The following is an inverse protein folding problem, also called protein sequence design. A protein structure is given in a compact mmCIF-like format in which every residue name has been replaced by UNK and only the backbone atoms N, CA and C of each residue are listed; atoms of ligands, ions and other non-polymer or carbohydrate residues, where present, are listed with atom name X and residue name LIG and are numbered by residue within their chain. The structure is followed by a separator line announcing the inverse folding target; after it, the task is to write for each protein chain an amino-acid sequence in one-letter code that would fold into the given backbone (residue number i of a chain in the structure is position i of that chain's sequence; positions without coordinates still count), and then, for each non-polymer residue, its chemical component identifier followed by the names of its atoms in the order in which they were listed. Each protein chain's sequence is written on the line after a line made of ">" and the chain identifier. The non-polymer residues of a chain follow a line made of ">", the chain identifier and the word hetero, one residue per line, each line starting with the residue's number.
data_IF_444052292367
#
_entry.id   IF_444052292367
#
_cell.length_a   1.000
_cell.length_b   1.000
_cell.length_c   1.000
_cell.angle_alpha   90.00
_cell.angle_beta   90.00
_cell.angle_gamma   90.00
#
_symmetry.space_group_name_H-M   'P 1'
#
loop_
_entity.id
_entity.type
_entity.pdbx_description
1 polymer ?
#
# COMPACT_ATOMS: atom_id res chain seq x y z
N UNK A 1 -0.93 8.08 26.53
CA UNK A 1 -1.03 8.48 24.63
C UNK A 1 -2.59 8.72 24.45
N UNK A 2 -3.46 9.45 24.09
CA UNK A 2 -4.68 9.96 23.74
C UNK A 2 -4.87 9.96 22.49
N UNK A 3 -5.26 8.71 21.82
CA UNK A 3 -5.34 9.12 20.41
C UNK A 3 -6.73 9.99 20.17
N UNK A 4 -6.75 10.45 19.32
CA UNK A 4 -7.91 11.67 19.38
C UNK A 4 -9.12 11.62 18.03
N UNK A 5 -10.62 10.94 18.37
CA UNK A 5 -11.21 10.97 17.57
C UNK A 5 -11.57 11.98 16.13
N UNK A 6 -11.52 12.61 15.33
CA UNK A 6 -11.73 13.59 14.87
C UNK A 6 -13.01 13.13 13.50
N UNK A 7 -14.16 14.00 13.55
CA UNK A 7 -14.97 14.07 12.83
C UNK A 7 -15.34 12.67 12.60
N UNK A 8 -15.88 12.25 11.95
CA UNK A 8 -16.49 10.49 11.53
C UNK A 8 -16.01 9.29 11.29
N UNK A 9 -14.82 9.45 10.78
CA UNK A 9 -13.69 8.54 10.04
C UNK A 9 -12.48 8.77 10.17
N UNK A 10 -11.58 9.74 11.13
CA UNK A 10 -10.77 10.24 11.43
C UNK A 10 -10.37 10.21 12.63
N UNK A 11 -8.60 10.36 13.02
CA UNK A 11 -8.57 10.19 14.27
C UNK A 11 -6.87 10.90 14.03
N UNK A 12 -6.40 11.74 14.99
CA UNK A 12 -5.57 12.04 15.16
C UNK A 12 -4.34 12.18 16.17
N UNK A 13 -2.77 11.89 16.46
CA UNK A 13 -2.15 10.95 17.17
C UNK A 13 -1.10 12.20 17.46
N UNK A 14 -1.76 12.84 18.80
CA UNK A 14 -0.87 14.34 19.41
C UNK A 14 0.62 13.78 19.35
N UNK A 15 0.76 12.10 19.90
CA UNK A 15 2.32 11.57 20.16
C UNK A 15 2.09 11.02 19.39
N UNK A 16 2.46 11.50 17.82
CA UNK A 16 2.74 10.75 16.25
C UNK A 16 3.27 9.33 16.78
N UNK A 17 2.89 8.51 16.17
CA UNK A 17 3.99 7.59 16.25
C UNK A 17 5.05 7.52 15.06
N UNK A 18 6.46 6.99 15.38
CA UNK A 18 7.54 7.42 13.89
C UNK A 18 8.19 6.41 13.30
N UNK A 19 7.68 6.47 12.30
CA UNK A 19 8.50 5.23 11.40
C UNK A 19 9.84 4.89 11.61
N UNK A 20 10.18 4.40 12.19
CA UNK A 20 11.81 4.36 12.30
C UNK A 20 12.87 3.71 11.36
N UNK A 21 12.12 2.92 10.56
CA UNK A 21 12.76 1.97 10.05
C UNK A 21 12.11 1.33 8.95
N UNK A 22 12.53 1.39 7.74
CA UNK A 22 11.94 0.68 6.62
C UNK A 22 12.84 -0.10 5.78
N UNK A 23 11.84 -1.00 5.00
CA UNK A 23 12.85 -2.13 3.86
C UNK A 23 11.66 -2.24 2.93
N UNK A 24 12.50 -2.35 1.51
CA UNK A 24 11.85 -2.64 0.30
C UNK A 24 12.48 -3.85 -0.24
N UNK A 25 11.92 -4.71 -0.52
CA UNK A 25 12.32 -5.55 -1.96
C UNK A 25 11.55 -5.95 -3.59
N UNK A 26 11.96 -5.28 -4.39
CA UNK A 26 11.39 -5.44 -5.57
C UNK A 26 11.66 -6.63 -6.66
N UNK A 27 10.82 -7.24 -7.64
CA UNK A 27 11.28 -8.21 -8.49
C UNK A 27 11.97 -7.22 -9.43
N UNK A 28 11.98 -7.97 -10.65
CA UNK A 28 13.19 -7.73 -12.09
C UNK A 28 12.22 -6.69 -12.47
N UNK A 29 10.95 -6.36 -12.72
CA UNK A 29 10.22 -5.73 -13.70
C UNK A 29 10.24 -4.54 -13.05
N UNK A 30 10.02 -4.18 -11.88
CA UNK A 30 10.08 -3.39 -10.87
C UNK A 30 11.60 -2.50 -10.47
N UNK A 31 12.63 -3.61 -10.84
CA UNK A 31 13.82 -2.99 -10.84
C UNK A 31 14.37 -2.65 -12.12
N UNK A 32 13.75 -2.34 -13.39
CA UNK A 32 13.60 -1.65 -14.81
C UNK A 32 13.07 -0.30 -14.84
N UNK A 33 11.95 -0.26 -13.73
CA UNK A 33 11.31 1.19 -13.69
C UNK A 33 11.78 2.15 -13.24
N UNK A 34 11.20 3.34 -13.55
CA UNK A 34 11.79 4.71 -12.50
C UNK A 34 12.52 4.73 -11.47
N UNK A 35 12.32 3.84 -10.11
CA UNK A 35 12.11 3.81 -8.84
C UNK A 35 13.57 2.60 -8.44
N UNK A 36 14.15 2.00 -9.43
CA UNK A 36 14.87 1.05 -9.41
C UNK A 36 16.30 1.01 -8.40
N UNK A 37 16.15 2.53 -8.77
CA UNK A 37 17.54 3.02 -7.47
C UNK A 37 17.35 3.19 -5.95
N UNK A 38 15.95 2.91 -6.06
CA UNK A 38 15.60 3.30 -4.43
C UNK A 38 15.06 2.32 -3.62
N UNK A 39 14.88 1.16 -4.06
CA UNK A 39 15.12 -0.65 -3.41
C UNK A 39 16.00 -0.70 -2.80
N UNK A 40 15.83 -1.77 -1.64
CA UNK A 40 17.08 -2.01 -0.76
C UNK A 40 17.08 -3.06 -1.24
N UNK A 41 16.44 -4.44 -1.76
CA UNK A 41 16.82 -5.47 -2.02
C UNK A 41 16.15 -5.58 -3.56
N UNK A 42 16.75 -6.09 -4.20
CA UNK A 42 16.20 -6.38 -6.17
C UNK A 42 16.08 -8.16 -6.23
N UNK A 43 15.39 -8.51 -6.56
CA UNK A 43 15.47 -10.47 -6.92
C UNK A 43 15.30 -10.19 -8.58
N UNK A 44 16.04 -10.67 -9.28
CA UNK A 44 15.41 -11.08 -10.61
C UNK A 44 15.30 -12.36 -10.95
N UNK A 45 15.09 -13.50 -9.86
CA UNK A 45 13.97 -14.63 -10.27
C UNK A 45 12.94 -14.35 -9.59
N UNK A 46 11.86 -14.60 -10.26
CA UNK A 46 10.37 -14.17 -10.21
C UNK A 46 9.99 -15.59 -8.82
N UNK A 47 10.66 -16.74 -9.01
CA UNK A 47 10.52 -17.56 -7.98
C UNK A 47 11.34 -17.80 -6.85
N UNK A 48 11.81 -16.31 -6.42
CA UNK A 48 12.82 -16.29 -5.44
C UNK A 48 13.32 -17.27 -4.72
N UNK A 49 14.26 -17.97 -5.57
CA UNK A 49 14.71 -19.15 -5.14
C UNK A 49 13.64 -20.30 -4.58
N UNK A 50 12.50 -20.12 -4.68
CA UNK A 50 11.78 -21.26 -3.86
C UNK A 50 10.65 -21.74 -5.60
N UNK A 51 10.17 -22.89 -5.20
CA UNK A 51 9.16 -24.20 -6.27
C UNK A 51 8.09 -23.71 -6.46
N UNK A 52 7.12 -22.09 -5.51
CA UNK A 52 6.12 -22.35 -6.31
C UNK A 52 6.10 -20.67 -6.59
N UNK A 53 5.13 -19.58 -6.77
CA UNK A 53 5.16 -18.62 -6.80
C UNK A 53 4.16 -18.02 -5.71
N UNK A 54 3.38 -18.72 -4.50
CA UNK A 54 3.32 -18.15 -3.44
C UNK A 54 4.16 -18.61 -2.10
N UNK A 55 4.78 -19.47 -2.49
CA UNK A 55 6.24 -19.92 -1.76
C UNK A 55 6.92 -18.73 -1.79
N UNK A 56 7.22 -18.37 -3.58
CA UNK A 56 7.78 -16.64 -3.64
C UNK A 56 7.72 -15.37 -2.84
N UNK A 57 6.10 -15.36 -3.07
CA UNK A 57 5.39 -13.98 -2.36
C UNK A 57 6.11 -13.95 -0.50
N UNK A 58 5.65 -15.18 0.14
CA UNK A 58 6.17 -15.57 1.37
C UNK A 58 7.49 -15.56 1.52
N UNK A 59 8.78 -15.80 0.44
CA UNK A 59 10.28 -15.23 0.49
C UNK A 59 10.39 -13.89 0.44
N UNK A 60 9.82 -13.42 -0.28
CA UNK A 60 9.57 -11.70 -0.69
C UNK A 60 9.26 -11.13 0.88
N UNK A 61 8.68 -11.45 1.69
CA UNK A 61 8.16 -10.67 2.72
C UNK A 61 9.19 -11.21 3.78
N UNK A 62 9.37 -12.35 3.78
CA UNK A 62 10.78 -12.49 4.58
C UNK A 62 11.96 -12.07 4.27
N UNK A 63 12.52 -12.00 3.18
CA UNK A 63 13.44 -10.63 2.75
C UNK A 63 13.23 -9.47 3.29
N UNK A 64 12.09 -8.97 3.29
CA UNK A 64 11.61 -7.69 3.39
C UNK A 64 11.71 -7.45 5.38
N UNK A 65 11.21 -8.41 5.73
CA UNK A 65 11.38 -8.27 7.20
C UNK A 65 12.61 -8.57 7.58
N UNK A 66 13.38 -9.23 7.30
CA UNK A 66 15.05 -9.54 7.33
C UNK A 66 15.68 -8.13 7.32
N UNK A 67 16.12 -7.53 6.46
CA UNK A 67 16.15 -6.04 5.88
C UNK A 67 15.64 -4.89 6.66
N UNK A 68 14.76 -5.28 7.60
CA UNK A 68 14.08 -3.96 8.03
C UNK A 68 14.89 -4.30 9.40
N UNK A 69 14.78 -5.76 9.88
CA UNK A 69 15.17 -5.83 11.29
C UNK A 69 17.18 -5.80 11.42
N UNK A 70 17.64 -5.66 10.28
CA UNK A 70 19.07 -5.06 9.58
C UNK A 70 19.13 -3.66 10.28
N UNK A 71 17.99 -3.10 9.39
CA UNK A 71 17.99 -1.64 9.28
C UNK A 71 17.66 -0.45 10.72
N UNK A 72 16.94 -1.91 11.37
CA UNK A 72 16.51 -1.16 12.97
C UNK A 72 17.66 -1.45 13.93
N UNK A 73 18.60 -2.48 13.41
CA UNK A 73 19.61 -2.93 14.66
C UNK A 73 18.78 -3.56 15.70
N UNK A 74 18.12 -4.81 15.12
CA UNK A 74 16.88 -5.67 15.82
C UNK A 74 17.04 -7.13 15.72
N UNK A 75 16.56 -8.10 15.85
CA UNK A 75 16.60 -9.12 15.60
C UNK A 75 14.58 -9.34 15.48
N UNK A 76 14.43 -10.17 14.02
CA UNK A 76 12.73 -9.82 14.25
C UNK A 76 11.61 -10.53 15.14
N UNK A 77 12.34 -11.25 16.23
CA UNK A 77 11.53 -12.01 17.50
C UNK A 77 11.79 -11.00 18.64
N UNK A 78 12.05 -9.50 18.39
CA UNK A 78 12.26 -8.20 19.40
C UNK A 78 11.08 -7.22 18.54
N UNK A 79 10.34 -7.40 17.48
CA UNK A 79 9.02 -6.82 17.41
C UNK A 79 8.01 -7.22 17.97
N UNK A 80 6.85 -5.90 18.86
CA UNK A 80 6.16 -6.52 19.16
C UNK A 80 4.96 -7.12 19.04
N UNK A 81 4.44 -6.73 17.39
CA UNK A 81 3.52 -7.12 16.93
C UNK A 81 4.12 -6.77 15.45
N UNK A 82 2.80 -7.15 14.50
CA UNK A 82 3.48 -7.19 13.19
C UNK A 82 1.95 -7.03 12.75
N UNK A 83 1.59 -6.44 12.01
CA UNK A 83 0.33 -6.33 10.99
C UNK A 83 0.61 -6.48 9.22
N UNK A 84 0.29 -7.79 8.57
CA UNK A 84 0.94 -7.86 7.40
C UNK A 84 -0.39 -8.43 6.49
N UNK A 85 0.11 -8.37 5.26
CA UNK A 85 -1.11 -8.13 4.16
C UNK A 85 -0.53 -8.97 2.75
N UNK A 86 -1.41 -9.44 2.29
CA UNK A 86 -0.95 -10.36 0.95
C UNK A 86 -2.11 -10.22 -0.12
N UNK A 87 -1.65 -10.35 -1.40
CA UNK A 87 -3.48 -10.95 -2.10
C UNK A 87 -3.85 -12.09 -2.17
N UNK A 88 -2.78 -12.96 -1.35
CA UNK A 88 -3.66 -14.24 -1.35
C UNK A 88 -4.73 -14.56 -0.45
N UNK A 89 -5.60 -15.25 -0.85
CA UNK A 89 -6.68 -15.88 -0.13
C UNK A 89 -6.55 -15.92 1.52
N UNK A 90 -6.60 -14.94 2.45
CA UNK A 90 -6.70 -15.28 3.48
C UNK A 90 -5.46 -14.75 4.28
N UNK A 91 -4.85 -13.88 3.46
CA UNK A 91 -3.15 -13.20 3.79
C UNK A 91 -2.53 -14.72 4.16
N UNK A 92 -2.73 -15.89 3.44
CA UNK A 92 -1.80 -16.84 3.43
C UNK A 92 -0.17 -17.28 2.97
N UNK A 93 0.06 -15.94 2.28
CA UNK A 93 1.74 -15.60 2.59
C UNK A 93 2.16 -14.77 3.51
N UNK A 94 1.43 -13.98 4.03
CA UNK A 94 1.99 -13.39 5.41
C UNK A 94 2.11 -14.80 6.62
N UNK A 95 1.08 -15.18 6.91
CA UNK A 95 0.93 -16.17 7.50
C UNK A 95 1.95 -17.34 7.67
N UNK A 96 2.31 -17.61 6.31
CA UNK A 96 3.65 -18.66 6.08
C UNK A 96 5.25 -18.00 6.53
N UNK A 97 4.94 -16.63 6.28
CA UNK A 97 5.80 -16.09 6.53
C UNK A 97 6.43 -16.03 8.33
N UNK A 98 5.31 -15.58 8.68
CA UNK A 98 5.69 -15.67 10.56
C UNK A 98 5.08 -16.60 10.99
N UNK A 99 4.97 -17.83 10.64
CA UNK A 99 4.15 -19.31 11.45
C UNK A 99 5.46 -19.91 12.41
N UNK A 100 6.75 -19.62 12.11
CA UNK A 100 8.02 -19.94 12.82
C UNK A 100 8.71 -19.31 14.05
N UNK A 101 8.10 -17.74 13.06
CA UNK A 101 9.39 -16.22 14.21
C UNK A 101 8.69 -16.24 15.66
N UNK A 102 7.61 -16.62 16.25
CA UNK A 102 6.96 -16.53 17.53
C UNK A 102 6.88 -15.03 17.88
N UNK A 103 5.89 -14.55 16.62
CA UNK A 103 5.74 -12.91 16.86
C UNK A 103 4.47 -12.60 16.86
N UNK A 104 3.60 -12.07 17.57
CA UNK A 104 2.17 -11.70 17.47
C UNK A 104 2.10 -11.42 16.47
N UNK A 105 1.42 -11.67 15.82
CA UNK A 105 0.54 -11.55 14.15
C UNK A 105 -1.04 -11.41 14.21
N UNK A 106 -1.48 -9.90 13.53
CA UNK A 106 -2.55 -10.01 13.08
C UNK A 106 -2.45 -9.91 11.25
N UNK A 107 -3.14 -10.85 10.58
CA UNK A 107 -3.61 -10.57 9.16
C UNK A 107 -4.08 -9.34 9.07
N UNK A 108 -3.74 -8.52 8.15
CA UNK A 108 -4.38 -7.15 7.59
C UNK A 108 -4.89 -7.39 6.29
N UNK A 109 -6.06 -7.07 6.12
CA UNK A 109 -5.99 -6.45 4.48
C UNK A 109 -4.54 -5.82 3.54
N UNK A 110 -5.06 -6.15 2.65
CA UNK A 110 -4.01 -6.14 1.35
C UNK A 110 -3.38 -4.87 1.38
N UNK A 111 -3.66 -3.77 2.33
CA UNK A 111 -3.21 -2.57 1.78
C UNK A 111 -2.05 -1.75 2.49
N UNK A 112 -1.19 -1.51 2.12
CA UNK A 112 0.22 -0.53 3.22
C UNK A 112 -0.78 0.40 3.86
N UNK A 113 -1.42 0.74 3.64
CA UNK A 113 -2.01 2.48 4.49
C UNK A 113 -2.84 1.75 5.24
N UNK A 114 -3.44 0.44 5.29
CA UNK A 114 -4.30 -0.11 6.25
C UNK A 114 -2.98 -0.33 7.49
N UNK A 115 -2.21 -1.26 7.17
CA UNK A 115 -1.31 -1.70 8.24
C UNK A 115 -0.74 -0.79 8.53
N UNK A 116 -0.33 0.30 8.27
CA UNK A 116 0.38 1.37 8.98
C UNK A 116 -0.89 1.97 9.87
N UNK A 117 -2.10 2.28 9.42
CA UNK A 117 -2.95 2.72 10.63
C UNK A 117 -3.47 1.98 11.48
N UNK A 118 -3.05 0.84 11.40
CA UNK A 118 -3.38 -0.46 12.70
C UNK A 118 -2.27 -0.30 13.32
N UNK A 119 -1.06 -0.43 12.60
CA UNK A 119 0.12 -0.02 14.02
C UNK A 119 0.52 1.07 14.29
N UNK A 120 -0.46 1.87 13.95
CA UNK A 120 -0.38 3.23 14.68
C UNK A 120 -1.38 3.25 15.57
N UNK A 121 -2.94 2.41 15.55
CA UNK A 121 -3.50 2.41 16.74
C UNK A 121 -2.94 1.97 17.74
N UNK A 122 -2.06 0.88 17.79
CA UNK A 122 -1.44 -0.29 18.40
C UNK A 122 -0.63 0.21 19.35
N UNK A 123 0.30 1.23 18.24
CA UNK A 123 1.36 2.22 19.27
C UNK A 123 0.79 3.29 19.79
N UNK A 124 -0.15 4.00 19.14
CA UNK A 124 -0.69 5.16 19.96
C UNK A 124 -2.06 4.42 21.44
N UNK A 125 -2.05 3.12 21.47
CA UNK A 125 -2.76 2.60 22.13
C UNK A 125 -2.04 2.34 23.37
N UNK A 126 -0.89 2.29 23.19
CA UNK A 126 0.22 1.44 24.06
C UNK A 126 0.27 -0.36 24.36
N UNK A 127 -0.24 -0.49 23.13
CA UNK A 127 -0.25 -2.11 23.16
C UNK A 127 1.00 -2.95 22.32
N UNK A 128 1.83 -1.87 22.43
CA UNK A 128 3.04 -2.37 21.95
C UNK A 128 4.06 -1.33 21.19
N UNK A 129 5.48 -1.01 21.83
CA UNK A 129 6.58 0.07 21.10
C UNK A 129 6.52 0.29 20.26
N UNK A 130 7.01 -1.00 19.09
CA UNK A 130 7.33 -0.89 18.06
C UNK A 130 6.60 -2.38 17.15
N UNK A 131 5.80 -1.97 16.45
CA UNK A 131 5.27 -2.73 15.15
C UNK A 131 5.74 -2.30 14.16
N UNK A 132 5.22 -3.69 13.49
CA UNK A 132 6.06 -3.67 12.04
C UNK A 132 4.16 -3.89 11.22
N UNK A 133 4.30 -2.85 9.95
CA UNK A 133 3.60 -2.81 8.95
C UNK A 133 4.08 -3.01 7.44
N UNK A 134 3.39 -4.51 6.97
CA UNK A 134 4.22 -4.94 6.20
C UNK A 134 3.02 -5.67 4.99
N UNK A 135 3.20 -5.12 3.89
CA UNK A 135 2.57 -5.79 2.60
C UNK A 135 2.92 -5.90 1.07
N UNK A 136 2.36 -7.31 0.96
CA UNK A 136 3.01 -7.70 -0.48
C UNK A 136 2.20 -8.10 -1.76
N UNK A 137 2.77 -8.02 -2.57
CA UNK A 137 2.14 -8.88 -3.84
C UNK A 137 2.99 -9.24 -4.65
N UNK A 138 3.08 -10.42 -5.88
CA UNK A 138 3.57 -11.38 -6.52
C UNK A 138 2.93 -11.15 -7.93
N UNK A 139 3.15 -10.81 -8.95
CA UNK A 139 2.59 -10.84 -10.36
C UNK A 139 1.72 -11.82 -10.55
N UNK A 140 2.32 -13.39 -10.91
CA UNK A 140 2.01 -14.48 -11.04
C UNK A 140 0.99 -15.46 -9.63
N UNK A 141 1.22 -14.87 -8.72
CA UNK A 141 0.74 -15.83 -7.61
C UNK A 141 -1.31 -15.03 -7.86
N UNK A 142 -1.31 -13.75 -8.06
CA UNK A 142 -2.41 -12.87 -7.72
C UNK A 142 -3.12 -12.77 -9.36
N UNK A 143 -2.54 -13.05 -10.49
CA UNK A 143 -3.05 -12.98 -11.84
C UNK A 143 -3.98 -14.70 -11.59
N UNK A 144 -3.04 -15.65 -11.08
CA UNK A 144 -3.96 -16.79 -11.72
C UNK A 144 -4.79 -17.04 -10.29
N UNK A 145 -4.69 -16.67 -9.49
CA UNK A 145 -5.87 -16.35 -8.65
C UNK A 145 -7.04 -15.53 -8.70
N UNK A 146 -6.87 -14.20 -9.35
CA UNK A 146 -8.33 -13.34 -9.32
C UNK A 146 -8.46 -13.18 -10.37
N UNK A 147 -7.50 -13.28 -11.86
CA UNK A 147 -7.70 -13.29 -12.88
C UNK A 147 -7.74 -14.53 -13.81
N UNK A 148 -6.85 -14.66 -14.74
CA UNK A 148 -6.63 -15.53 -16.01
C UNK A 148 -5.62 -17.15 -15.67
N UNK A 149 -5.77 -18.00 -15.84
CA UNK A 149 -4.61 -18.77 -16.02
C UNK A 149 -3.16 -17.80 -16.86
N UNK A 150 -2.25 -17.75 -16.17
CA UNK A 150 -1.20 -17.33 -17.05
C UNK A 150 -0.73 -17.87 -18.32
N UNK A 151 -0.77 -19.24 -18.13
CA UNK A 151 -0.81 -19.91 -19.11
C UNK A 151 -1.57 -19.67 -20.60
N UNK A 152 -2.70 -19.38 -20.16
CA UNK A 152 -3.59 -18.66 -21.25
C UNK A 152 -3.30 -17.90 -22.43
N UNK A 153 -2.39 -16.68 -22.27
CA UNK A 153 -1.94 -15.65 -23.11
C UNK A 153 -2.58 -14.98 -23.29
N UNK A 154 -3.73 -14.30 -22.85
CA UNK A 154 -4.82 -13.69 -23.49
C UNK A 154 -4.16 -12.06 -23.43
N UNK A 155 -4.73 -11.53 -24.42
CA UNK A 155 -4.11 -10.04 -24.03
C UNK A 155 -4.58 -8.71 -23.45
N UNK A 156 -3.86 -8.28 -22.78
CA UNK A 156 -4.32 -7.44 -21.61
C UNK A 156 -5.30 -6.18 -22.37
N UNK A 157 -6.12 -5.63 -21.81
CA UNK A 157 -7.15 -5.13 -22.23
C UNK A 157 -5.49 -3.20 -21.67
N UNK A 158 -6.19 -2.18 -22.55
CA UNK A 158 -5.66 -0.97 -22.70
C UNK A 158 -5.44 -0.08 -20.69
N UNK A 159 -6.97 -0.60 -20.27
CA UNK A 159 -7.09 -0.41 -19.04
C UNK A 159 -7.08 -0.99 -17.49
N UNK A 160 -5.65 -2.75 -18.17
CA UNK A 160 -5.39 -3.58 -17.37
C UNK A 160 -4.28 -2.93 -16.48
N UNK A 161 -3.93 -3.13 -15.42
CA UNK A 161 -2.77 -3.05 -14.87
C UNK A 161 -1.74 -4.13 -14.51
N UNK A 162 -0.23 -4.06 -14.15
CA UNK A 162 0.23 -5.07 -13.91
C UNK A 162 0.43 -5.16 -12.28
N UNK A 163 0.12 -6.22 -11.83
CA UNK A 163 0.26 -6.87 -10.54
C UNK A 163 2.21 -6.51 -10.11
N UNK A 164 2.73 -5.59 -9.27
CA UNK A 164 4.03 -5.61 -8.78
C UNK A 164 4.13 -6.61 -7.70
N UNK A 165 5.50 -7.12 -8.09
CA UNK A 165 5.97 -7.96 -7.44
C UNK A 165 7.09 -7.08 -6.40
N UNK A 166 6.27 -7.18 -5.23
CA UNK A 166 7.22 -6.34 -3.95
C UNK A 166 6.65 -6.66 -3.08
N UNK A 167 7.87 -6.44 -1.66
CA UNK A 167 7.31 -6.12 -0.76
C UNK A 167 7.91 -5.16 0.60
N UNK A 168 6.99 -4.15 0.53
CA UNK A 168 7.79 -2.83 1.69
C UNK A 168 7.09 -3.37 3.25
N UNK A 169 7.92 -3.18 4.33
CA UNK A 169 7.74 -3.04 5.51
C UNK A 169 8.66 -1.65 6.44
N UNK A 170 7.40 -1.31 7.36
CA UNK A 170 8.11 -0.30 7.96
C UNK A 170 7.73 -0.88 9.19
N UNK A 171 8.95 0.24 10.25
CA UNK A 171 8.53 -0.26 11.60
C UNK A 171 7.75 1.33 12.48
N UNK A 172 6.87 0.88 12.91
CA UNK A 172 6.35 2.03 13.42
C UNK A 172 6.87 1.94 15.04
N UNK A 173 6.90 3.13 15.40
CA UNK A 173 7.84 3.17 17.05
C UNK A 173 6.90 4.59 17.73
N UNK A 174 6.96 3.99 18.88
CA UNK A 174 6.34 4.92 20.12
C UNK A 174 7.16 6.10 20.27
N UNK A 175 8.69 6.21 20.01
CA UNK A 175 9.48 7.02 19.91
C UNK A 175 11.09 6.59 18.78
N UNK A 176 11.65 7.40 19.00
CA UNK A 176 13.20 7.95 17.92
C UNK A 176 12.68 8.99 16.84
N UNK A 177 13.21 8.30 16.01
CA UNK A 177 14.07 9.66 14.81
C UNK A 177 13.26 8.99 13.60
N UNK A 178 12.32 10.07 12.46
CA UNK A 178 12.60 9.49 11.61
C UNK A 178 10.77 10.70 11.05
N UNK A 179 10.20 10.37 9.69
CA UNK A 179 8.94 10.60 9.37
C UNK A 179 7.78 9.80 10.56
N UNK A 180 6.82 10.76 10.98
CA UNK A 180 6.00 10.79 11.89
C UNK A 180 4.78 10.56 11.06
N UNK A 181 3.66 9.44 12.08
CA UNK A 181 2.10 9.79 11.69
C UNK A 181 1.46 10.10 11.99
N UNK A 182 0.90 11.43 11.46
CA UNK A 182 0.21 12.20 12.66
C UNK A 182 -1.76 12.26 12.44
N UNK A 183 -1.62 12.02 11.42
CA UNK A 183 -3.06 11.04 10.96
C UNK A 183 -3.58 10.53 10.66
N UNK A 184 -5.04 9.49 10.69
CA UNK A 184 -5.50 8.56 9.75
C UNK A 184 -6.74 8.77 9.52
N UNK A 185 -7.58 7.99 8.70
CA UNK A 185 -8.76 8.09 8.03
C UNK A 185 -8.93 6.63 7.60
N UNK A 186 -10.08 6.09 8.19
CA UNK A 186 -10.86 5.00 7.73
C UNK A 186 -12.08 5.14 6.57
N UNK A 187 -11.69 4.40 5.59
CA UNK A 187 -12.44 4.49 4.71
C UNK A 187 -13.66 3.74 4.81
N UNK A 188 -14.52 3.96 4.19
CA UNK A 188 -15.61 3.44 4.31
C UNK A 188 -15.97 2.40 2.78
N UNK A 189 -16.43 1.37 2.61
CA UNK A 189 -16.83 0.58 1.02
C UNK A 189 -17.66 1.19 0.29
N UNK A 190 -17.15 1.58 -0.86
CA UNK A 190 -18.06 2.67 -1.83
C UNK A 190 -18.01 1.03 -3.35
N UNK A 191 -19.01 1.37 -3.52
CA UNK A 191 -19.54 0.28 -4.59
C UNK A 191 -20.39 1.25 -5.79
N UNK A 192 -20.19 1.83 -7.08
CA UNK A 192 -20.79 2.60 -8.02
C UNK A 192 -21.12 1.52 -9.17
N UNK A 193 -21.33 0.17 -8.99
CA UNK A 193 -21.08 -1.01 -10.06
C UNK A 193 -20.84 -1.31 -11.05
N UNK A 194 -19.55 -1.37 -11.06
CA UNK A 194 -18.29 -1.58 -11.76
C UNK A 194 -18.08 -3.28 -11.64
N UNK A 195 -18.28 -3.45 -12.63
CA UNK A 195 -17.92 -4.87 -12.92
C UNK A 195 -16.95 -5.70 -13.74
N UNK A 196 -15.86 -4.98 -14.22
CA UNK A 196 -14.80 -5.22 -15.32
C UNK A 196 -13.46 -5.27 -14.75
N UNK A 197 -13.47 -6.46 -13.96
CA UNK A 197 -12.13 -6.91 -12.86
C UNK A 197 -10.60 -6.60 -13.73
N UNK A 198 -10.86 -5.73 -15.12
CA UNK A 198 -9.42 -5.58 -15.72
C UNK A 198 -9.51 -3.94 -15.74
N UNK A 199 -10.22 -3.14 -14.99
CA UNK A 199 -10.45 -1.87 -14.97
C UNK A 199 -10.75 -1.46 -13.32
N UNK A 200 -9.66 -1.96 -12.48
CA UNK A 200 -10.14 -1.74 -10.69
C UNK A 200 -9.72 -0.49 -10.63
N UNK A 201 -8.94 0.43 -11.24
CA UNK A 201 -8.78 1.78 -10.99
C UNK A 201 -9.84 2.51 -10.95
N UNK A 202 -10.86 2.40 -12.19
CA UNK A 202 -12.28 2.73 -11.91
C UNK A 202 -12.91 2.06 -10.81
N UNK A 203 -13.11 1.00 -10.30
CA UNK A 203 -13.85 0.66 -9.40
C UNK A 203 -13.46 1.18 -7.83
N UNK A 204 -11.26 1.58 -8.17
CA UNK A 204 -11.17 1.82 -6.73
C UNK A 204 -11.74 3.87 -6.49
N UNK A 205 -11.46 4.41 -7.43
CA UNK A 205 -11.41 5.82 -7.42
C UNK A 205 -11.93 6.46 -6.54
N UNK A 206 -13.30 5.95 -6.52
CA UNK A 206 -14.73 6.32 -5.75
C UNK A 206 -14.43 6.35 -4.69
N UNK A 207 -13.68 5.60 -4.32
CA UNK A 207 -13.34 4.87 -2.72
C UNK A 207 -12.24 5.71 -2.08
N UNK A 208 -11.34 6.27 -3.11
CA UNK A 208 -10.53 7.02 -2.96
C UNK A 208 -10.69 8.31 -2.64
N UNK A 209 -11.48 9.09 -3.21
CA UNK A 209 -12.34 10.33 -3.10
C UNK A 209 -13.14 10.59 -1.95
N UNK A 210 -14.16 9.91 -1.71
CA UNK A 210 -14.77 9.70 -0.57
C UNK A 210 -13.76 10.03 1.02
N UNK A 211 -12.49 8.73 0.69
CA UNK A 211 -11.29 8.87 1.97
C UNK A 211 -11.02 10.31 2.15
N UNK A 212 -10.26 10.98 0.95
CA UNK A 212 -9.64 11.84 0.79
C UNK A 212 -10.78 13.52 1.21
N UNK A 213 -11.88 13.19 0.89
CA UNK A 213 -12.45 14.09 1.28
C UNK A 213 -13.03 14.46 2.74
N UNK A 214 -13.24 12.56 3.28
CA UNK A 214 -13.37 12.78 4.84
C UNK A 214 -12.57 12.85 5.26
N UNK A 215 -11.38 12.83 5.08
CA UNK A 215 -10.00 13.55 5.77
C UNK A 215 -10.00 14.93 5.74
N UNK A 216 -10.12 15.86 4.82
CA UNK A 216 -10.09 17.28 4.44
C UNK A 216 -11.16 17.45 5.31
N UNK A 217 -12.11 16.90 5.59
CA UNK A 217 -13.65 17.43 6.37
C UNK A 217 -13.57 17.29 7.82
N UNK A 218 -12.68 16.09 8.45
CA UNK A 218 -12.62 15.73 9.59
C UNK A 218 -11.13 16.34 10.39
N UNK A 219 -10.55 16.78 9.34
CA UNK A 219 -9.19 17.40 9.83
C UNK A 219 -9.14 18.66 9.74
N UNK A 220 -9.99 19.52 8.83
CA UNK A 220 -10.44 20.41 8.97
C UNK A 220 -8.71 21.37 8.22
N UNK A 221 -8.73 20.34 6.96
CA UNK A 221 -7.27 20.37 5.72
C UNK A 221 -7.50 20.74 4.56
N UNK A 222 -7.12 21.01 3.58
CA UNK A 222 -7.23 20.89 2.48
C UNK A 222 -5.95 20.01 1.47
N UNK A 223 -5.93 20.38 0.11
CA UNK A 223 -5.04 19.65 -0.29
C UNK A 223 -4.14 20.57 -0.61
N UNK A 224 -3.64 22.13 -0.24
CA UNK A 224 -2.61 22.59 -0.09
C UNK A 224 -1.78 22.63 1.09
N UNK A 225 -2.13 21.69 1.92
CA UNK A 225 -1.86 21.24 3.59
C UNK A 225 -0.32 19.95 3.02
N UNK A 226 -0.69 19.79 1.61
CA UNK A 226 -0.11 18.26 1.03
C UNK A 226 0.90 19.06 0.39
N UNK A 227 2.21 18.36 0.68
CA UNK A 227 3.31 18.60 -0.92
C UNK A 227 2.89 17.49 -1.77
N UNK A 228 2.27 16.53 -1.17
CA UNK A 228 2.17 15.39 -2.30
C UNK A 228 1.18 14.64 -1.53
N UNK A 229 -0.74 14.27 -2.16
CA UNK A 229 -1.53 13.62 -2.40
C UNK A 229 -1.45 12.28 -2.70
N UNK A 230 -0.92 10.79 -2.50
CA UNK A 230 -0.55 9.97 -3.50
C UNK A 230 -1.36 8.54 -3.23
N UNK A 231 -2.13 8.13 -4.17
CA UNK A 231 -2.89 6.77 -4.00
C UNK A 231 -1.83 6.03 -4.14
N UNK A 232 -2.61 4.38 -3.99
CA UNK A 232 -2.02 2.90 -3.71
C UNK A 232 -1.81 2.40 -5.49
N UNK A 233 -2.90 2.45 -6.14
CA UNK A 233 -2.70 1.58 -7.38
C UNK A 233 -3.83 2.16 -8.66
N UNK A 234 -3.71 3.35 -8.22
CA UNK A 234 -5.35 3.37 -8.71
C UNK A 234 -5.05 2.65 -10.68
N UNK A 235 -3.52 3.20 -10.86
CA UNK A 235 -3.22 3.09 -12.33
C UNK A 235 -3.07 4.62 -12.69
N UNK A 236 -3.03 4.90 -13.91
CA UNK A 236 -3.42 5.83 -14.90
C UNK A 236 -4.88 6.19 -15.14
N UNK A 237 -5.21 5.53 -15.41
CA UNK A 237 -6.87 5.32 -15.82
C UNK A 237 -7.92 6.01 -14.79
N UNK A 238 -7.34 5.43 -13.28
CA UNK A 238 -8.18 5.44 -12.31
C UNK A 238 -7.57 6.52 -11.29
N UNK A 239 -6.35 7.02 -11.35
CA UNK A 239 -6.21 8.69 -11.25
C UNK A 239 -6.57 10.02 -11.93
N UNK A 240 -6.85 9.46 -13.21
CA UNK A 240 -7.61 10.52 -14.16
C UNK A 240 -9.55 10.47 -13.74
N UNK A 241 -9.56 9.54 -13.50
CA UNK A 241 -11.08 9.09 -12.94
C UNK A 241 -11.32 10.37 -11.71
N UNK A 242 -9.89 9.82 -10.36
CA UNK A 242 -10.08 10.67 -9.64
C UNK A 242 -10.12 12.18 -9.50
N UNK A 243 -8.98 12.25 -10.49
CA UNK A 243 -9.05 14.05 -10.95
C UNK A 243 -10.57 14.42 -11.41
N UNK A 244 -10.79 13.74 -12.15
CA UNK A 244 -12.14 14.26 -12.77
C UNK A 244 -13.12 14.42 -11.94
N UNK A 245 -13.58 13.21 -10.86
CA UNK A 245 -14.45 13.29 -10.06
C UNK A 245 -14.11 14.65 -8.90
N UNK A 246 -12.62 14.73 -8.37
CA UNK A 246 -12.16 15.39 -7.21
C UNK A 246 -12.41 17.31 -7.78
N UNK A 247 -12.18 17.40 -9.04
CA UNK A 247 -12.47 18.75 -9.64
C UNK A 247 -14.17 19.27 -9.58
N UNK A 248 -15.02 18.22 -9.85
CA UNK A 248 -16.53 18.10 -9.61
C UNK A 248 -17.37 18.87 -8.14
N UNK A 249 -15.97 17.95 -7.92
CA UNK A 249 -16.46 18.30 -5.74
C UNK A 249 -15.48 19.56 -5.26
N UNK A 250 -14.84 20.08 -5.95
CA UNK A 250 -14.01 21.15 -5.47
C UNK A 250 -12.94 21.13 -4.75
N UNK A 251 -11.87 19.53 -4.63
CA UNK A 251 -11.31 19.13 -3.66
C UNK A 251 -9.60 19.60 -3.89
N UNK A 252 -9.74 20.72 -5.18
CA UNK A 252 -8.40 20.98 -5.65
C UNK A 252 -7.02 20.08 -5.98
N UNK A 253 -7.35 19.05 -6.12
CA UNK A 253 -6.48 18.02 -5.85
C UNK A 253 -5.11 17.98 -7.44
N UNK A 254 -5.52 18.49 -8.07
CA UNK A 254 -4.45 19.14 -9.58
C UNK A 254 -3.40 18.53 -9.15
N UNK A 255 -2.43 19.60 -9.14
CA UNK A 255 -1.11 19.22 -9.30
C UNK A 255 -0.23 18.65 -7.74
N UNK A 256 -1.40 18.61 -6.70
CA UNK A 256 -0.78 17.32 -5.94
C UNK A 256 -0.79 16.01 -6.16
N UNK A 257 -2.04 15.24 -6.60
CA UNK A 257 -1.97 14.20 -7.12
C UNK A 257 -1.10 13.18 -7.68
N UNK A 258 -0.74 12.19 -7.32
CA UNK A 258 0.17 11.08 -7.74
C UNK A 258 -0.45 9.96 -7.19
N UNK A 259 -0.01 8.64 -8.36
CA UNK A 259 -0.38 7.27 -8.08
C UNK A 259 1.06 6.12 -7.99
N UNK A 260 1.08 5.49 -7.32
CA UNK A 260 1.95 4.49 -6.60
C UNK A 260 2.72 3.96 -8.23
N UNK A 261 0.88 3.13 -8.43
CA UNK A 261 0.90 2.25 -9.72
C UNK A 261 1.98 3.16 -11.11
N UNK A 262 1.41 4.58 -11.35
CA UNK A 262 2.10 5.09 -12.04
C UNK A 262 3.50 5.78 -11.61
N UNK A 263 4.44 5.85 -10.70
CA UNK A 263 5.56 5.70 -10.61
C UNK A 263 6.32 4.89 -10.21
N UNK A 264 6.24 3.71 -9.74
CA UNK A 264 6.79 2.31 -10.13
C UNK A 264 7.13 1.66 -11.83
N UNK A 265 6.51 1.96 -12.16
CA UNK A 265 6.85 1.69 -13.76
C UNK A 265 7.00 2.79 -15.45
N UNK A 266 7.52 2.44 -15.84
CA UNK A 266 7.73 3.66 -16.92
C UNK A 266 6.34 3.05 -18.00
N UNK A 267 5.34 3.47 -17.95
CA UNK A 267 4.21 3.08 -18.77
C UNK A 267 4.28 3.43 -20.31
N UNK A 268 4.99 4.03 -20.60
CA UNK A 268 5.33 4.29 -21.95
C UNK A 268 6.37 3.50 -22.72
N UNK A 269 7.18 2.98 -21.92
CA UNK A 269 8.65 1.88 -22.20
C UNK A 269 7.99 0.41 -22.01
N UNK A 270 6.95 0.49 -20.14
CA UNK A 270 6.97 -1.20 -19.90
C UNK A 270 5.83 -1.39 -20.48
N UNK A 271 5.55 -2.81 -20.81
CA UNK A 271 4.44 -3.39 -21.35
C UNK A 271 3.29 -3.41 -19.64
N UNK A 272 2.85 -2.47 -19.28
CA UNK A 272 2.36 -2.31 -18.11
C UNK A 272 0.58 -1.76 -18.17
N UNK A 273 0.45 -1.66 -19.32
CA UNK A 273 -0.75 -0.35 -19.88
C UNK A 273 -1.03 0.62 -18.91
N UNK A 274 -2.15 0.32 -17.96
CA UNK A 274 -2.59 1.51 -17.14
C UNK A 274 -1.46 1.85 -15.82
N UNK A 275 0.14 1.49 -15.85
CA UNK A 275 0.46 0.96 -14.67
C UNK A 275 0.47 -0.11 -13.59
N UNK A 276 0.88 0.14 -12.13
CA UNK A 276 1.26 -1.00 -11.39
C UNK A 276 0.05 -1.32 -10.31
N UNK A 277 -0.18 -2.47 -9.94
CA UNK A 277 -1.05 -2.89 -9.20
C UNK A 277 -1.13 -3.92 -7.98
N UNK A 278 -1.64 -3.85 -7.06
CA UNK A 278 -1.61 -4.52 -6.09
C UNK A 278 -0.57 -3.96 -4.54
N UNK A 279 -1.37 -4.64 -3.64
CA UNK A 279 -0.82 -3.89 -2.34
C UNK A 279 0.94 -3.79 -2.35
N UNK A 280 1.38 -4.53 -2.58
CA UNK A 280 3.04 -4.31 -2.92
C UNK A 280 3.26 -3.11 -3.92
N UNK A 281 2.81 -2.51 -4.48
CA UNK A 281 2.77 -1.24 -5.34
C UNK A 281 3.11 0.05 -4.54
N UNK A 282 2.04 -0.19 -3.80
CA UNK A 282 1.88 1.09 -2.39
C UNK A 282 3.11 0.74 -1.79
N UNK A 283 2.98 -0.46 -1.46
CA UNK A 283 4.13 -0.49 -0.27
C UNK A 283 5.75 0.01 -0.45
N UNK A 284 6.40 -1.00 -1.65
CA UNK A 284 7.63 -0.65 -2.24
C UNK A 284 8.09 0.89 -2.91
N UNK A 285 7.10 1.57 -3.26
CA UNK A 285 6.50 2.57 -3.52
C UNK A 285 7.09 3.86 -1.94
N UNK A 286 5.81 3.44 -1.14
CA UNK A 286 6.34 4.25 0.30
C UNK A 286 7.76 3.78 0.86
N UNK A 287 8.09 2.45 1.02
CA UNK A 287 9.46 2.01 1.59
C UNK A 287 10.40 2.28 0.96
N UNK A 288 10.33 2.28 -0.48
CA UNK A 288 11.84 2.61 -1.56
C UNK A 288 11.86 3.90 -1.68
N UNK A 289 10.52 4.34 -1.84
CA UNK A 289 11.34 6.06 -2.52
C UNK A 289 10.64 7.09 -1.34
N UNK A 290 9.29 7.21 -1.03
CA UNK A 290 8.41 8.48 0.11
C UNK A 290 9.69 8.67 1.40
N UNK A 291 9.00 7.27 1.90
CA UNK A 291 9.81 7.93 3.23
C UNK A 291 11.39 8.09 3.01
N UNK A 292 12.39 8.26 2.26
CA UNK A 292 13.14 8.20 1.89
C UNK A 292 13.64 9.83 1.70
N UNK A 293 11.96 10.10 1.04
CA UNK A 293 12.25 11.90 0.43
C UNK A 293 11.58 12.39 1.81
N UNK A 294 10.63 12.06 2.90
CA UNK A 294 10.19 12.78 3.92
C UNK A 294 11.38 12.62 5.06
N UNK A 295 12.51 11.53 4.99
CA UNK A 295 13.26 11.68 5.90
C UNK A 295 14.32 12.88 5.62
N UNK A 296 14.37 13.19 4.40
CA UNK A 296 15.73 14.30 3.51
C UNK A 296 14.86 15.32 3.56
N UNK A 297 13.37 15.41 4.00
CA UNK A 297 13.09 16.77 3.56
C UNK A 297 12.90 17.43 2.83
N UNK A 298 12.87 16.65 1.52
CA UNK A 298 12.64 16.68 0.10
C UNK A 298 10.99 16.70 -0.10
N UNK A 299 10.12 16.30 0.93
CA UNK A 299 8.37 16.23 0.95
C UNK A 299 8.57 16.29 2.91
N UNK A 300 7.91 17.24 2.65
CA UNK A 300 7.38 17.68 4.79
C UNK A 300 6.33 16.83 5.29
N UNK A 301 5.03 16.97 3.87
CA UNK A 301 3.98 16.27 4.20
C UNK A 301 3.19 15.62 3.11
N UNK A 302 2.85 14.24 3.60
CA UNK A 302 1.74 13.35 2.38
C UNK A 302 0.90 13.16 3.07
N UNK A 303 -0.54 12.96 1.86
CA UNK A 303 -1.15 12.18 2.16
C UNK A 303 -1.34 10.83 1.52
N UNK A 304 -0.86 9.43 2.31
CA UNK A 304 -0.72 8.45 1.63
C UNK A 304 -2.30 7.37 1.83
N UNK A 305 -2.64 7.73 0.47
CA UNK A 305 -4.21 6.97 0.02
C UNK A 305 -3.77 4.97 -0.12
N UNK A 306 -3.65 4.67 0.49
CA UNK A 306 -3.77 2.62 0.46
C UNK A 306 -5.28 2.60 -0.44
N UNK A 307 -5.64 2.16 -1.70
CA UNK A 307 -6.67 1.63 -2.36
C UNK A 307 -6.30 -0.02 -2.66
N UNK A 308 -7.45 -0.37 -2.58
CA UNK A 308 -8.05 -1.58 -2.61
C UNK A 308 -9.02 -2.04 -2.98
N UNK A 309 -9.56 -3.04 -4.34
CA UNK A 309 -10.61 -3.37 -5.10
C UNK A 309 -11.37 -4.68 -4.10
N UNK A 310 -12.21 -4.66 -3.56
CA UNK A 310 -12.45 -6.18 -2.85
C UNK A 310 -13.21 -7.26 -3.99
N UNK A 311 -12.33 -7.66 -4.95
CA UNK A 311 -12.51 -8.73 -6.06
C UNK A 311 -12.93 -9.87 -4.80
N UNK A 312 -13.28 -10.49 -5.79
CA UNK A 312 -13.64 -12.51 -5.27
C UNK A 312 -13.52 -13.04 -6.70
N UNK A 313 -12.89 -13.70 -7.27
CA UNK A 313 -13.51 -14.59 -8.04
C UNK A 313 -15.37 -15.62 -8.51
N UNK A 314 -15.22 -15.43 -7.24
CA UNK A 314 -16.73 -16.37 -6.84
C UNK A 314 -17.68 -15.09 -7.05
N UNK A 315 -17.45 -13.99 -6.28
CA UNK A 315 -18.84 -13.00 -6.98
C UNK A 315 -18.33 -12.28 -8.30
N UNK A 316 -17.24 -12.58 -8.87
CA UNK A 316 -17.20 -11.85 -10.05
C UNK A 316 -17.97 -12.70 -11.05
N UNK A 317 -18.10 -14.24 -10.79
CA UNK A 317 -18.14 -14.85 -11.63
C UNK A 317 -19.73 -14.99 -11.38
N UNK A 318 -20.53 -14.47 -10.33
CA UNK A 318 -21.73 -14.25 -10.28
C UNK A 318 -22.11 -13.30 -10.73
N UNK A 319 -21.68 -12.45 -11.45
CA UNK A 319 -21.81 -11.00 -12.13
C UNK A 319 -21.87 -10.05 -11.07
N UNK A 320 -21.73 -9.90 -10.25
CA UNK A 320 -21.17 -8.90 -8.51
C UNK A 320 -20.61 -7.80 -9.48
N UNK A 321 -20.67 -6.39 -8.50
CA UNK A 321 -19.77 -5.35 -8.87
C UNK A 321 -18.80 -5.64 -7.91
N UNK A 322 -17.25 -4.86 -7.97
CA UNK A 322 -16.72 -4.76 -7.66
C UNK A 322 -16.22 -3.51 -6.64
N UNK A 323 -16.65 -3.32 -5.19
CA UNK A 323 -16.26 -2.90 -4.37
C UNK A 323 -15.08 -2.27 -3.94
N UNK A 324 -14.59 -0.74 -3.74
CA UNK A 324 -13.51 -0.26 -3.15
C UNK A 324 -13.75 0.23 -1.53
N UNK A 325 -12.31 0.06 -1.64
CA UNK A 325 -11.83 0.82 -0.46
C UNK A 325 -10.42 1.33 -0.19
N UNK A 326 -10.63 2.68 0.78
CA UNK A 326 -9.24 3.59 0.73
C UNK A 326 -8.81 3.55 2.12
N UNK A 327 -7.83 3.52 2.81
CA UNK A 327 -7.39 4.67 3.44
C UNK A 327 -6.62 4.95 3.37
N UNK A 328 -6.50 5.99 4.42
CA UNK A 328 -5.53 6.80 4.53
C UNK A 328 -4.75 7.64 5.94
N UNK A 329 -3.23 7.93 5.58
CA UNK A 329 -2.42 7.99 6.53
C UNK A 329 -1.70 9.35 6.05
N UNK A 330 -1.59 10.26 6.93
CA UNK A 330 -0.90 11.83 6.48
C UNK A 330 0.05 11.08 8.00
N UNK A 331 1.83 11.61 7.01
CA UNK A 331 2.62 11.66 7.04
C UNK A 331 3.47 12.83 6.96
N UNK A 332 4.63 13.04 8.12
CA UNK A 332 4.95 14.28 8.06
C UNK A 332 6.98 13.92 8.59
N UNK A 333 7.34 14.59 7.47
CA UNK A 333 8.87 14.78 7.56
C UNK A 333 9.19 14.87 9.14
N UNK A 334 10.17 13.78 9.52
CA UNK A 334 11.05 13.98 10.83
C UNK A 334 12.57 14.94 11.08
#
# INVERSE_FOLDING_TARGET
>A
MVTQKRGKQSFSLPESPVITAWASVAGKKESEGPLKATFDVVETDSYFGQKTWEQAEKQMQAIALKKLAEKANMRPQDFGLVFSGDLLNQCIGSSFTLRNMNIPHIGACSTMAESLLMASMAVGGGFADKVVAMTSSHFASSERQYRFPLGYGGQRTPTAQWTVTGSGAALVSSSGHGPKITACTIGTVTDLGIKDANNMGAAMAPAALSTIRAHFEDMKVTADDFDLIITGDLGQLGKEVLLTMSQREGLGLGGKLADCGTLVFDVLEQDVHSGGSGCGCSAITLCGYLLGKLKTGKLKKILFCGTGALLSPTSTQQGLPIPGVCHAVSITGG
#
